data_IF_072273594802
#
_entry.id   IF_072273594802
#
_cell.length_a   1.000
_cell.length_b   1.000
_cell.length_c   1.000
_cell.angle_alpha   90.00
_cell.angle_beta   90.00
_cell.angle_gamma   90.00
#
_symmetry.space_group_name_H-M   'P 1'
#
loop_
_entity.id
_entity.type
_entity.pdbx_description
1 polymer ?
#
# COMPACT_ATOMS: atom_id res chain seq x y z
N UNK A 1 -26.92 22.85 15.10
CA UNK A 1 -27.76 21.98 15.13
C UNK A 1 -28.34 21.77 13.83
N UNK A 2 -27.99 20.39 13.12
CA UNK A 2 -28.61 20.31 12.21
C UNK A 2 -29.91 19.77 12.38
N UNK A 3 -30.83 20.61 11.52
CA UNK A 3 -32.53 19.88 11.35
C UNK A 3 -32.38 18.43 11.78
N UNK A 4 -33.50 18.23 12.11
CA UNK A 4 -33.74 16.54 12.50
C UNK A 4 -33.79 15.55 11.36
N UNK A 5 -35.05 16.50 10.56
CA UNK A 5 -35.06 15.92 9.33
C UNK A 5 -33.98 15.33 8.04
N UNK A 6 -33.09 16.38 7.66
CA UNK A 6 -31.85 16.18 7.13
C UNK A 6 -30.83 15.40 7.86
N UNK A 7 -30.74 15.07 9.34
CA UNK A 7 -30.06 14.03 10.11
C UNK A 7 -30.81 12.48 8.95
N UNK A 8 -31.93 12.64 9.23
CA UNK A 8 -32.64 11.33 8.85
C UNK A 8 -32.38 10.83 7.40
N UNK A 9 -32.35 11.94 6.81
CA UNK A 9 -32.28 12.07 5.25
C UNK A 9 -30.48 11.17 4.96
N UNK A 10 -29.80 11.89 5.77
CA UNK A 10 -28.36 11.76 5.56
C UNK A 10 -28.11 10.08 5.89
N UNK A 11 -28.70 9.61 7.05
CA UNK A 11 -28.64 8.67 7.49
C UNK A 11 -29.10 7.00 6.64
N UNK A 12 -30.22 7.87 6.03
CA UNK A 12 -31.13 7.02 5.23
C UNK A 12 -29.88 6.88 3.51
N UNK A 13 -29.17 7.84 3.47
CA UNK A 13 -28.28 7.78 2.17
C UNK A 13 -27.34 7.07 2.38
N UNK A 14 -26.79 7.16 3.56
CA UNK A 14 -25.36 6.23 4.26
C UNK A 14 -25.67 5.23 4.56
N UNK A 15 -26.46 4.64 4.56
CA UNK A 15 -26.89 3.16 5.15
C UNK A 15 -27.18 2.15 3.35
N UNK A 16 -27.62 3.21 2.67
CA UNK A 16 -27.90 2.46 1.16
C UNK A 16 -26.32 2.75 0.91
N UNK A 17 -25.59 2.96 0.98
CA UNK A 17 -23.90 2.96 0.50
C UNK A 17 -23.57 1.83 1.51
N UNK A 18 -23.75 2.27 2.25
CA UNK A 18 -23.45 0.95 3.24
C UNK A 18 -23.73 -0.37 3.38
N UNK A 19 -24.93 -0.93 2.54
CA UNK A 19 -25.68 -2.18 2.38
C UNK A 19 -24.48 -2.34 0.87
N UNK A 20 -24.73 -1.16 0.06
CA UNK A 20 -23.91 -1.79 -1.64
C UNK A 20 -22.71 -2.29 -1.46
N UNK A 21 -21.91 -1.88 -0.86
CA UNK A 21 -20.66 -1.96 -0.51
C UNK A 21 -20.16 -2.93 0.79
N UNK A 22 -21.12 -3.42 1.55
CA UNK A 22 -20.97 -4.10 2.86
C UNK A 22 -20.13 -5.86 1.89
N UNK A 23 -19.12 -6.56 2.11
CA UNK A 23 -18.76 -7.60 2.07
C UNK A 23 -17.60 -7.28 1.02
N UNK A 24 -17.75 -5.55 -0.05
CA UNK A 24 -16.76 -5.77 -1.22
C UNK A 24 -15.11 -5.56 -0.64
N UNK A 25 -14.35 -6.12 -1.36
CA UNK A 25 -13.02 -5.90 -1.47
C UNK A 25 -13.14 -3.94 -2.10
N UNK A 26 -12.41 -3.11 -1.22
CA UNK A 26 -11.97 -1.48 -1.48
C UNK A 26 -10.38 -1.53 -1.58
N UNK A 27 -9.85 -1.38 -2.48
CA UNK A 27 -8.39 -0.90 -2.82
C UNK A 27 -8.36 0.19 -2.65
N UNK A 28 -7.35 0.81 -1.82
CA UNK A 28 -7.57 2.49 -1.60
C UNK A 28 -5.59 2.32 -1.53
N UNK A 29 -5.72 3.47 -2.94
CA UNK A 29 -4.21 3.94 -2.74
C UNK A 29 -3.85 5.29 -1.57
N UNK A 30 -3.11 5.10 -1.20
CA UNK A 30 -2.68 5.31 -0.08
C UNK A 30 -1.04 6.15 -0.33
N UNK A 31 -0.87 7.49 -0.34
CA UNK A 31 0.46 8.20 -0.79
C UNK A 31 0.03 9.82 -0.21
N UNK A 32 1.14 10.70 -1.08
CA UNK A 32 1.69 11.86 -1.07
C UNK A 32 1.02 12.39 0.37
N UNK A 33 0.55 13.35 0.23
CA UNK A 33 0.56 14.61 1.11
C UNK A 33 0.07 13.84 2.90
N UNK A 34 -0.70 12.39 2.68
CA UNK A 34 -1.79 12.00 3.43
C UNK A 34 -0.75 10.80 4.28
N UNK A 35 0.72 10.46 3.58
CA UNK A 35 1.84 9.51 4.48
C UNK A 35 2.70 10.67 5.21
N UNK A 36 2.43 12.40 4.76
CA UNK A 36 3.48 12.60 5.60
C UNK A 36 3.31 13.47 7.07
N UNK A 37 1.96 14.20 6.94
CA UNK A 37 1.27 14.46 7.71
C UNK A 37 0.62 14.01 9.23
N UNK A 38 0.91 14.54 9.98
CA UNK A 38 0.73 13.51 11.21
C UNK A 38 -1.05 12.97 11.06
N UNK A 39 -1.46 14.46 11.19
CA UNK A 39 -3.00 15.04 11.52
C UNK A 39 -3.48 13.92 10.16
N UNK A 40 -3.28 13.37 9.11
CA UNK A 40 -3.99 13.16 7.88
C UNK A 40 -3.07 11.56 8.05
N UNK A 41 -2.32 11.03 8.47
CA UNK A 41 -1.95 9.77 8.93
C UNK A 41 -3.39 8.98 10.00
N UNK A 42 -3.61 10.12 10.41
CA UNK A 42 -4.19 9.55 12.05
C UNK A 42 -5.82 9.25 11.19
N UNK A 43 -5.94 10.45 10.44
CA UNK A 43 -7.41 10.61 10.24
C UNK A 43 -7.71 9.72 9.03
N UNK A 44 -7.00 8.85 7.66
CA UNK A 44 -6.90 8.24 7.17
C UNK A 44 -7.17 6.74 8.19
N UNK A 45 -6.09 6.77 9.07
CA UNK A 45 -6.75 4.88 9.64
C UNK A 45 -7.67 5.11 10.50
N UNK A 46 -8.45 6.32 11.55
CA UNK A 46 -9.57 6.06 11.52
C UNK A 46 -10.91 5.63 10.29
N UNK A 47 -10.48 6.31 9.13
CA UNK A 47 -11.50 6.05 8.27
C UNK A 47 -11.78 4.60 7.73
N UNK A 48 -10.46 4.65 7.56
CA UNK A 48 -10.08 2.97 6.96
C UNK A 48 -10.87 1.41 7.77
N UNK A 49 -10.14 2.04 9.47
CA UNK A 49 -11.21 1.31 10.80
C UNK A 49 -12.85 1.50 10.62
N UNK A 50 -13.25 2.77 9.67
CA UNK A 50 -14.88 2.92 10.26
C UNK A 50 -14.99 1.92 8.95
N UNK A 51 -14.56 1.56 7.76
CA UNK A 51 -15.05 1.24 6.45
C UNK A 51 -14.87 -0.51 7.16
N UNK A 52 -13.65 -0.58 7.39
CA UNK A 52 -13.83 -2.55 8.44
C UNK A 52 -14.72 -2.81 9.28
N UNK A 53 -14.98 -1.70 10.42
CA UNK A 53 -16.64 -1.71 11.02
C UNK A 53 -17.72 -1.48 10.39
N UNK A 54 -17.55 -1.26 9.22
CA UNK A 54 -19.26 -1.49 8.21
C UNK A 54 -19.34 -2.37 7.47
N UNK A 55 -18.42 -3.52 7.68
CA UNK A 55 -18.26 -4.72 6.75
C UNK A 55 -17.85 -4.89 5.35
N UNK A 56 -17.16 -3.33 5.33
CA UNK A 56 -16.07 -3.29 3.81
C UNK A 56 -14.36 -4.43 4.00
N UNK A 57 -14.02 -4.37 3.25
CA UNK A 57 -12.83 -5.43 3.18
C UNK A 57 -11.60 -4.22 2.47
N UNK A 58 -11.10 -3.35 3.21
CA UNK A 58 -10.32 -2.63 2.55
C UNK A 58 -8.98 -2.98 2.30
N UNK A 59 -8.25 -2.80 1.05
CA UNK A 59 -6.96 -2.94 1.12
C UNK A 59 -6.12 -1.97 0.47
N UNK A 60 -5.20 -1.98 1.51
CA UNK A 60 -4.40 -0.96 1.08
C UNK A 60 -3.32 -0.44 0.39
N UNK A 61 -2.97 -0.09 -0.91
CA UNK A 61 -1.58 0.31 -1.26
C UNK A 61 -0.79 1.20 -1.17
N UNK A 62 0.02 1.20 -0.58
CA UNK A 62 0.68 2.62 -0.21
C UNK A 62 2.24 2.84 -1.25
N UNK A 63 2.55 4.13 -1.45
CA UNK A 63 3.61 4.69 -2.12
C UNK A 63 5.13 4.98 -0.58
N UNK A 64 6.29 5.04 -1.54
CA UNK A 64 7.01 5.74 -0.35
C UNK A 64 8.43 5.82 -1.06
N UNK A 65 8.11 6.74 -2.03
CA UNK A 65 9.69 6.71 -2.89
C UNK A 65 9.99 7.68 -2.54
N UNK A 66 9.78 8.78 -2.16
CA UNK A 66 10.67 9.75 -0.58
C UNK A 66 11.06 9.39 0.13
N UNK A 67 10.82 8.39 1.02
CA UNK A 67 10.82 7.66 1.92
C UNK A 67 12.50 7.19 1.86
N UNK A 68 12.12 6.09 0.51
CA UNK A 68 13.13 5.71 -0.04
C UNK A 68 14.34 6.12 -0.88
N UNK A 69 14.12 7.40 -1.37
CA UNK A 69 15.13 8.30 -1.57
C UNK A 69 16.05 9.05 -0.91
N UNK A 70 14.92 9.21 0.38
CA UNK A 70 16.27 9.82 1.54
C UNK A 70 17.05 8.76 2.77
N UNK A 71 16.53 7.73 2.74
CA UNK A 71 17.10 6.37 3.10
C UNK A 71 18.28 5.60 2.38
N UNK A 72 18.55 6.32 1.11
CA UNK A 72 19.45 6.22 -0.03
C UNK A 72 19.96 6.98 0.66
N UNK A 73 19.92 8.36 0.45
CA UNK A 73 20.58 9.51 0.54
C UNK A 73 21.77 9.28 1.78
N UNK A 74 21.08 9.00 3.36
CA UNK A 74 21.55 8.71 4.36
C UNK A 74 22.50 7.53 4.53
N UNK A 75 22.69 6.61 3.72
CA UNK A 75 23.08 5.49 3.54
C UNK A 75 24.49 5.65 2.31
N UNK A 76 24.55 7.07 1.84
CA UNK A 76 25.90 7.37 0.98
C UNK A 76 25.23 6.59 -0.48
N UNK A 77 23.92 6.43 -1.05
CA UNK A 77 24.11 5.93 -2.12
C UNK A 77 23.32 6.84 -2.97
N UNK A 78 23.65 6.77 -4.23
CA UNK A 78 23.12 7.69 -5.26
C UNK A 78 21.81 7.06 -5.54
N UNK A 79 20.90 8.38 -6.16
CA UNK A 79 19.41 8.05 -6.52
C UNK A 79 18.98 8.87 -8.18
N UNK A 80 18.76 7.75 -8.91
CA UNK A 80 19.37 8.02 -10.51
C UNK A 80 17.58 7.23 -10.76
N UNK A 81 16.84 8.44 -11.89
CA UNK A 81 15.55 8.41 -12.26
C UNK A 81 15.60 8.39 -13.89
N UNK A 82 15.17 7.75 -14.55
CA UNK A 82 14.73 7.86 -15.93
C UNK A 82 13.45 7.03 -16.12
N UNK A 83 12.95 8.23 -17.11
CA UNK A 83 11.45 8.32 -16.97
C UNK A 83 10.21 7.88 -15.63
N UNK A 84 10.80 8.20 -14.77
CA UNK A 84 10.60 8.39 -13.67
C UNK A 84 10.16 7.07 -12.85
N UNK A 85 11.03 5.96 -13.14
CA UNK A 85 11.30 4.51 -12.75
C UNK A 85 12.54 5.22 -12.16
N UNK A 86 12.69 4.49 -11.05
CA UNK A 86 14.65 4.13 -10.04
C UNK A 86 15.30 3.62 -11.03
N UNK A 87 16.60 3.82 -11.23
CA UNK A 87 17.51 2.59 -11.55
C UNK A 87 17.66 2.11 -9.93
N UNK A 88 18.03 0.56 -10.01
CA UNK A 88 17.81 0.43 -8.55
C UNK A 88 18.91 -0.83 -8.90
N UNK A 89 19.74 -0.39 -8.30
CA UNK A 89 20.84 -1.53 -7.88
C UNK A 89 20.72 -2.92 -6.92
N UNK A 90 21.37 -3.84 -6.99
CA UNK A 90 21.08 -4.63 -5.72
C UNK A 90 21.05 -4.19 -4.69
N UNK A 91 22.36 -2.66 -3.81
CA UNK A 91 22.41 -2.42 -3.26
C UNK A 91 20.90 -1.31 -2.60
N UNK A 92 20.31 -0.73 -3.93
CA UNK A 92 19.05 0.22 -3.69
C UNK A 92 18.19 -0.78 -3.31
N UNK A 93 18.21 -1.82 -4.12
CA UNK A 93 16.85 -3.28 -4.08
C UNK A 93 16.91 -3.29 -2.27
N UNK A 94 18.33 -3.87 -1.89
CA UNK A 94 18.13 -4.03 -0.28
C UNK A 94 17.20 -2.88 0.90
N UNK A 95 17.70 -1.68 0.30
CA UNK A 95 17.33 -0.20 0.70
C UNK A 95 16.09 0.19 0.66
N UNK A 96 15.03 -0.38 -0.84
CA UNK A 96 14.00 -0.06 -0.95
C UNK A 96 13.00 -1.16 -0.33
N UNK A 97 13.17 -2.27 -0.26
CA UNK A 97 12.44 -3.24 0.50
C UNK A 97 12.76 -3.04 1.93
N UNK A 98 13.85 -2.79 2.76
CA UNK A 98 13.67 -2.35 3.98
C UNK A 98 12.60 -0.92 4.67
N UNK A 99 12.86 -0.46 3.88
CA UNK A 99 11.95 1.28 4.23
C UNK A 99 10.40 0.92 3.71
N UNK A 100 10.01 -0.03 2.35
CA UNK A 100 8.57 -0.22 2.15
C UNK A 100 8.16 -0.95 2.89
N UNK A 101 8.56 -2.49 3.14
CA UNK A 101 8.21 -3.36 3.28
C UNK A 101 8.22 -3.47 4.90
N UNK A 102 9.59 -2.93 5.76
CA UNK A 102 9.87 -2.94 6.86
C UNK A 102 9.41 -1.42 7.72
N UNK A 103 9.61 -0.40 7.17
CA UNK A 103 9.33 0.77 8.30
C UNK A 103 7.98 1.28 7.61
N UNK A 104 7.51 1.66 6.47
CA UNK A 104 6.13 2.22 5.82
C UNK A 104 5.32 1.25 6.40
N UNK A 105 5.39 -0.02 6.00
CA UNK A 105 4.40 -0.93 5.33
C UNK A 105 4.10 -1.27 6.79
N UNK A 106 4.85 -1.17 8.24
CA UNK A 106 4.75 -1.56 9.45
C UNK A 106 4.33 -0.30 10.29
N UNK A 107 4.72 1.12 10.12
CA UNK A 107 3.74 2.14 10.29
C UNK A 107 2.28 2.32 10.31
N UNK A 108 2.02 2.07 8.62
CA UNK A 108 0.55 1.87 8.34
C UNK A 108 0.05 0.99 9.60
N UNK A 109 0.73 -0.30 9.56
CA UNK A 109 -0.31 -1.55 10.31
C UNK A 109 -0.19 -1.04 11.89
N UNK A 110 0.56 -0.25 12.32
CA UNK A 110 0.90 -0.01 14.03
C UNK A 110 -0.61 1.39 13.87
N UNK A 111 -0.78 2.20 13.27
CA UNK A 111 -1.28 3.25 12.94
C UNK A 111 -3.11 2.50 13.23
N UNK A 112 -3.07 1.95 12.18
CA UNK A 112 -4.25 0.92 12.03
C UNK A 112 -4.73 0.07 13.17
N UNK A 113 -4.30 -0.64 13.70
CA UNK A 113 -4.41 -1.57 14.78
C UNK A 113 -4.35 -0.54 16.24
N UNK A 114 -3.96 0.93 16.13
CA UNK A 114 -4.01 1.80 17.52
C UNK A 114 -5.63 2.16 17.48
N UNK A 115 -6.08 2.17 16.26
CA UNK A 115 -7.25 2.91 16.25
C UNK A 115 -8.19 1.80 16.23
N UNK A 116 -8.11 0.33 16.41
CA UNK A 116 -8.51 -0.81 16.77
C UNK A 116 -8.96 -1.73 15.56
N UNK A 117 -8.61 -1.55 14.45
CA UNK A 117 -8.40 -2.38 13.04
C UNK A 117 -7.94 -3.67 13.88
N UNK A 118 -7.78 -4.36 13.02
CA UNK A 118 -6.98 -5.78 12.45
C UNK A 118 -6.45 -5.43 11.68
N UNK A 119 -5.24 -5.98 11.35
CA UNK A 119 -4.50 -5.28 10.11
C UNK A 119 -3.53 -5.97 9.88
N UNK A 120 -2.87 -6.27 8.88
CA UNK A 120 -1.70 -7.18 8.45
C UNK A 120 -0.93 -6.71 7.21
N UNK A 121 0.38 -6.54 7.18
CA UNK A 121 0.48 -6.20 6.42
C UNK A 121 1.78 -7.02 5.73
N UNK A 122 2.15 -7.09 4.21
CA UNK A 122 2.65 -7.91 3.29
C UNK A 122 3.43 -7.03 2.25
N UNK A 123 4.24 -7.79 1.23
CA UNK A 123 4.66 -7.78 0.80
C UNK A 123 4.71 -8.75 -0.60
N UNK A 124 5.23 -8.00 -2.15
CA UNK A 124 4.73 -8.62 -3.63
C UNK A 124 5.59 -9.88 -2.88
N UNK A 125 6.15 -10.64 -2.08
CA UNK A 125 7.04 -11.20 -1.88
C UNK A 125 6.42 -12.49 -1.39
N UNK A 126 5.12 -11.98 0.00
CA UNK A 126 4.84 -13.10 0.45
C UNK A 126 3.62 -13.68 -0.24
N UNK A 127 3.72 -14.99 -0.13
CA UNK A 127 2.97 -16.33 -1.07
C UNK A 127 2.69 -15.90 -2.31
N UNK A 128 3.74 -15.59 -2.69
CA UNK A 128 4.10 -15.16 -4.30
C UNK A 128 3.04 -14.02 -4.86
N UNK A 129 2.67 -13.13 -4.48
CA UNK A 129 1.40 -12.10 -3.70
C UNK A 129 1.69 -11.65 -5.44
N UNK A 130 3.06 -11.41 -6.37
CA UNK A 130 3.33 -10.38 -7.04
C UNK A 130 4.57 -11.36 -8.09
N UNK A 131 4.82 -12.00 -8.91
CA UNK A 131 6.04 -12.54 -9.68
C UNK A 131 6.31 -11.33 -10.75
N UNK A 132 7.24 -11.11 -10.82
CA UNK A 132 7.98 -9.98 -11.82
C UNK A 132 9.14 -10.49 -12.60
N UNK A 133 9.04 -10.43 -13.90
CA UNK A 133 10.57 -10.34 -14.65
C UNK A 133 11.21 -9.03 -14.49
N UNK A 134 12.29 -8.54 -15.29
CA UNK A 134 13.61 -7.72 -14.82
C UNK A 134 12.46 -7.20 -16.18
N UNK A 135 12.14 -5.22 -16.16
CA UNK A 135 11.95 -4.84 -17.13
C UNK A 135 12.68 -4.06 -18.45
N UNK A 136 12.72 -4.41 -19.17
CA UNK A 136 13.62 -3.42 -20.36
C UNK A 136 13.64 -2.30 -20.48
N UNK A 137 14.70 -1.53 -20.05
CA UNK A 137 14.58 -0.12 -20.54
C UNK A 137 14.48 0.30 -21.45
N UNK A 138 14.41 -0.14 -22.90
CA UNK A 138 15.05 0.12 -24.18
C UNK A 138 16.02 1.25 -24.30
N UNK A 139 16.88 1.18 -25.53
CA UNK A 139 17.70 1.74 -26.38
C UNK A 139 19.17 1.34 -25.61
N UNK A 140 19.47 0.10 -25.00
CA UNK A 140 20.28 0.05 -24.01
C UNK A 140 20.27 -0.01 -22.44
N UNK A 141 19.56 0.88 -22.18
CA UNK A 141 19.30 1.23 -20.63
C UNK A 141 19.16 0.33 -19.52
N UNK A 142 20.19 -0.13 -18.95
CA UNK A 142 19.51 -0.59 -17.39
C UNK A 142 19.23 -0.20 -16.68
N UNK A 143 17.71 -0.57 -16.14
CA UNK A 143 17.25 -0.37 -15.08
C UNK A 143 17.22 -0.91 -13.54
N UNK A 144 18.29 -1.90 -13.81
CA UNK A 144 18.76 -2.64 -12.69
C UNK A 144 17.36 -3.93 -12.29
N UNK A 145 17.46 -3.70 -10.76
CA UNK A 145 16.11 -4.25 -10.62
C UNK A 145 14.94 -3.68 -10.18
N UNK A 146 14.08 -3.00 -11.44
CA UNK A 146 12.93 -2.76 -11.95
C UNK A 146 12.19 -3.87 -12.50
N UNK A 147 10.86 -3.75 -12.13
CA UNK A 147 9.95 -4.84 -12.72
C UNK A 147 9.07 -5.09 -13.11
N UNK A 148 8.59 -5.76 -14.43
CA UNK A 148 7.47 -5.48 -14.76
C UNK A 148 6.72 -6.92 -14.27
N UNK A 149 4.99 -6.70 -14.27
CA UNK A 149 4.58 -7.88 -13.52
C UNK A 149 4.09 -9.15 -14.35
N UNK A 150 4.63 -10.14 -13.96
CA UNK A 150 3.85 -11.19 -15.40
C UNK A 150 3.12 -11.52 -14.28
N UNK A 151 3.09 -11.93 -13.35
CA UNK A 151 1.34 -12.40 -12.77
C UNK A 151 1.22 -12.32 -11.53
N UNK A 152 0.20 -12.70 -10.90
CA UNK A 152 -0.10 -11.95 -9.36
C UNK A 152 -1.40 -12.91 -9.06
N UNK A 153 -0.80 -13.65 -7.76
CA UNK A 153 -1.64 -14.62 -6.94
C UNK A 153 -2.49 -13.77 -5.71
N UNK A 154 -3.37 -13.24 -5.99
CA UNK A 154 -4.60 -13.18 -5.15
C UNK A 154 -4.92 -14.13 -4.40
N UNK A 155 -4.90 -15.21 -3.96
CA UNK A 155 -5.23 -16.12 -2.85
C UNK A 155 -4.83 -16.08 -1.42
N UNK A 156 -3.78 -15.76 -0.63
CA UNK A 156 -3.28 -15.00 0.23
C UNK A 156 -4.08 -14.01 0.60
N UNK A 157 -4.06 -12.90 -0.21
CA UNK A 157 -5.13 -12.03 0.17
C UNK A 157 -6.79 -12.52 0.12
N UNK A 158 -7.15 -13.12 -0.29
CA UNK A 158 -9.00 -13.73 -0.18
C UNK A 158 -8.89 -14.37 1.19
N UNK A 159 -7.81 -15.13 1.40
CA UNK A 159 -7.83 -16.03 2.82
C UNK A 159 -7.53 -14.96 4.02
N UNK A 160 -7.09 -13.94 4.09
CA UNK A 160 -7.42 -13.21 5.25
C UNK A 160 -8.10 -12.08 4.97
N UNK A 161 -9.05 -11.95 3.83
CA UNK A 161 -10.03 -10.68 3.83
C UNK A 161 -11.20 -11.63 4.29
N UNK A 162 -11.18 -13.34 4.31
CA UNK A 162 -12.59 -14.13 5.13
C UNK A 162 -12.49 -13.34 6.25
N UNK A 163 -11.25 -13.62 7.38
CA UNK A 163 -11.30 -13.02 8.40
C UNK A 163 -11.55 -11.33 8.89
N UNK A 164 -11.73 -10.63 7.93
CA UNK A 164 -11.83 -9.18 8.30
C UNK A 164 -10.23 -8.61 8.85
N UNK A 165 -9.37 -8.82 8.16
CA UNK A 165 -8.07 -8.56 8.14
C UNK A 165 -8.00 -7.50 7.10
N UNK A 166 -7.28 -6.26 7.60
CA UNK A 166 -6.87 -5.26 6.66
C UNK A 166 -5.78 -5.68 5.96
N UNK A 167 -5.35 -5.64 4.71
CA UNK A 167 -4.28 -5.57 4.49
C UNK A 167 -3.60 -4.42 3.78
N UNK A 168 -2.52 -4.11 3.89
CA UNK A 168 -1.40 -3.08 3.23
C UNK A 168 -0.32 -3.90 2.52
N UNK A 169 0.27 -3.02 1.45
CA UNK A 169 1.15 -3.60 0.60
C UNK A 169 1.91 -2.35 -0.10
N UNK A 170 3.11 -2.43 -0.48
CA UNK A 170 3.83 -1.58 -1.35
C UNK A 170 3.54 -1.20 -2.83
N UNK A 171 3.03 -0.04 -3.19
CA UNK A 171 2.08 0.41 -4.23
C UNK A 171 3.28 -1.02 -5.69
N UNK A 172 2.85 -1.51 -6.65
CA UNK A 172 4.09 -2.17 -7.60
C UNK A 172 4.97 -1.31 -8.46
N UNK A 173 4.64 0.08 -8.19
CA UNK A 173 5.06 0.97 -9.04
C UNK A 173 6.58 1.32 -8.30
N UNK A 174 6.40 1.41 -6.57
CA UNK A 174 7.58 1.34 -5.93
C UNK A 174 8.12 0.10 -5.51
N UNK A 175 7.74 -0.91 -6.03
CA UNK A 175 8.27 -2.61 -5.48
C UNK A 175 8.69 -2.99 -6.39
N UNK A 176 10.92 -2.53 -6.58
CA UNK A 176 11.53 -2.73 -7.22
C UNK A 176 10.96 -4.80 -6.89
N UNK A 177 11.31 -5.12 -7.97
CA UNK A 177 11.41 -6.68 -7.95
C UNK A 177 11.83 -7.45 -6.67
N UNK A 178 10.64 -7.79 -6.03
CA UNK A 178 10.83 -8.74 -4.84
C UNK A 178 10.49 -10.17 -4.78
N UNK A 179 10.69 -10.67 -6.34
CA UNK A 179 10.48 -12.14 -6.98
C UNK A 179 11.60 -12.71 -8.16
N UNK A 180 12.48 -11.69 -8.08
CA UNK A 180 13.65 -12.73 -9.08
C UNK A 180 14.25 -13.71 -7.74
N UNK A 181 14.64 -14.97 -8.72
CA UNK A 181 15.46 -16.01 -8.31
C UNK A 181 16.80 -15.14 -8.17
N UNK A 182 17.34 -15.31 -7.10
CA UNK A 182 18.93 -14.56 -7.13
C UNK A 182 19.80 -15.46 -8.09
#
# INVERSE_FOLDING_TARGET
MVPSTDLKDLLIEALSYIKRFRDRIIVIKYGGAAMIEKNLKQSFAEDIVLLQSLGMKPVIVHGGGPEVSKAMEQLGQQVHFVEGLRVTSAENLKVTEMVLSGTINKEIIAHLNTCGGKAVGLSGKDGHLIEASKKDGGEGVDLGYVGEIDSTNPELLRVLLKDCLLYTSPSPRDATLSGMPG
#
